data_IF_722047103885
#
_entry.id   IF_722047103885
#
_cell.length_a   1.000
_cell.length_b   1.000
_cell.length_c   1.000
_cell.angle_alpha   90.00
_cell.angle_beta   90.00
_cell.angle_gamma   90.00
#
_symmetry.space_group_name_H-M   'P 1'
#
loop_
_entity.id
_entity.type
_entity.pdbx_description
1 polymer ?
#
# COMPACT_ATOMS: atom_id res chain seq x y z
N UNK A 1 -0.27 11.65 -10.24
CA UNK A 1 0.52 10.27 -11.35
C UNK A 1 1.92 10.92 -11.14
N UNK A 2 3.04 9.86 -11.88
CA UNK A 2 4.22 10.12 -12.36
C UNK A 2 4.17 9.10 -13.72
N UNK A 3 4.64 9.66 -14.22
CA UNK A 3 5.16 8.80 -15.70
C UNK A 3 6.04 7.81 -16.38
N UNK A 4 6.99 8.11 -15.18
CA UNK A 4 7.88 6.84 -14.90
C UNK A 4 6.95 5.30 -14.00
N UNK A 5 5.57 5.80 -13.54
CA UNK A 5 5.35 4.74 -13.13
C UNK A 5 4.15 4.01 -13.73
N UNK A 6 3.91 2.96 -14.52
CA UNK A 6 3.08 2.54 -15.37
C UNK A 6 2.57 3.55 -16.30
N UNK A 7 3.33 4.68 -16.54
CA UNK A 7 2.85 5.63 -17.55
C UNK A 7 2.78 5.79 -18.96
N UNK A 8 3.85 4.24 -19.02
CA UNK A 8 4.28 4.47 -21.08
C UNK A 8 5.34 5.44 -21.69
N UNK A 9 6.03 6.16 -19.82
CA UNK A 9 6.67 7.57 -20.88
C UNK A 9 7.29 7.33 -21.70
N UNK A 10 8.35 5.67 -21.93
CA UNK A 10 9.28 5.94 -22.56
C UNK A 10 8.95 5.37 -24.28
N UNK A 11 7.20 5.19 -24.01
CA UNK A 11 6.52 5.17 -25.85
C UNK A 11 7.02 6.84 -25.76
N UNK A 12 5.98 7.53 -25.36
CA UNK A 12 5.95 8.68 -25.55
C UNK A 12 7.25 9.57 -25.86
N UNK A 13 8.31 9.31 -24.88
CA UNK A 13 9.69 10.15 -25.22
C UNK A 13 9.88 9.62 -26.98
N UNK A 14 9.98 8.15 -26.76
CA UNK A 14 10.30 8.04 -28.84
C UNK A 14 9.77 8.51 -29.28
N UNK A 15 8.09 8.87 -29.58
CA UNK A 15 7.94 9.08 -30.01
C UNK A 15 8.13 10.44 -30.64
N UNK A 16 8.31 11.42 -29.55
CA UNK A 16 8.89 13.06 -29.45
C UNK A 16 10.07 12.85 -30.36
N UNK A 17 11.41 12.20 -29.59
CA UNK A 17 12.40 11.99 -30.42
C UNK A 17 12.40 11.59 -32.02
N UNK A 18 11.48 10.73 -32.66
CA UNK A 18 11.57 10.37 -33.64
C UNK A 18 10.89 11.91 -34.50
N UNK A 19 9.98 12.43 -34.14
CA UNK A 19 9.71 13.40 -34.80
C UNK A 19 10.45 14.61 -34.53
N UNK A 20 11.60 14.87 -33.62
CA UNK A 20 12.39 15.93 -33.16
C UNK A 20 11.87 17.19 -32.54
N UNK A 21 10.86 16.48 -31.49
CA UNK A 21 10.62 17.69 -31.03
C UNK A 21 10.75 17.59 -29.76
N UNK A 22 11.53 18.65 -29.07
CA UNK A 22 12.21 18.51 -27.65
C UNK A 22 11.02 18.35 -26.48
N UNK A 23 11.30 18.05 -25.58
CA UNK A 23 10.27 17.70 -24.30
C UNK A 23 11.41 17.45 -22.81
N UNK A 24 10.29 18.00 -21.71
CA UNK A 24 10.61 17.84 -20.56
C UNK A 24 9.89 16.93 -19.91
N UNK A 25 10.41 15.79 -18.79
CA UNK A 25 9.76 15.01 -17.88
C UNK A 25 9.77 15.45 -16.67
N UNK A 26 8.28 16.37 -16.36
CA UNK A 26 7.98 16.60 -15.08
C UNK A 26 7.60 15.75 -14.15
N UNK A 27 8.34 15.17 -13.13
CA UNK A 27 7.97 14.61 -11.99
C UNK A 27 6.64 14.82 -10.83
N UNK A 28 5.96 13.69 -10.81
CA UNK A 28 4.97 13.61 -9.86
C UNK A 28 4.61 12.96 -9.37
N UNK A 29 3.52 12.70 -8.12
CA UNK A 29 3.21 12.10 -7.16
C UNK A 29 2.66 10.39 -7.60
N UNK A 30 3.43 9.55 -7.28
CA UNK A 30 2.45 8.06 -8.06
C UNK A 30 1.59 8.08 -7.03
N UNK A 31 0.31 7.01 -6.87
CA UNK A 31 -0.55 6.91 -6.55
C UNK A 31 -0.68 6.03 -5.41
N UNK A 32 0.58 5.26 -5.21
CA UNK A 32 1.02 4.82 -3.98
C UNK A 32 1.51 5.25 -2.72
N UNK A 33 2.00 6.47 -3.33
CA UNK A 33 2.41 7.73 -2.39
C UNK A 33 1.13 8.30 -2.07
N UNK A 34 0.76 8.73 -3.00
CA UNK A 34 -0.69 9.68 -2.71
C UNK A 34 -1.60 8.94 -1.53
N UNK A 35 -1.97 7.07 -2.10
CA UNK A 35 -2.52 6.55 -1.19
C UNK A 35 -1.71 6.06 -0.08
N UNK A 36 -0.74 6.13 0.61
CA UNK A 36 -0.22 5.63 1.67
C UNK A 36 -0.21 7.37 2.45
N UNK A 37 -0.40 8.77 2.13
CA UNK A 37 -0.72 9.94 2.44
C UNK A 37 -1.72 9.78 3.25
N UNK A 38 -2.87 9.31 1.82
CA UNK A 38 -4.11 9.48 2.29
C UNK A 38 -4.59 8.53 3.59
N UNK A 39 -4.24 7.32 3.97
CA UNK A 39 -3.88 6.76 4.95
C UNK A 39 -3.30 6.95 6.18
N UNK A 40 -2.66 7.73 6.21
CA UNK A 40 -1.58 8.67 7.30
C UNK A 40 -0.36 6.77 7.48
N UNK A 41 -0.14 6.12 6.47
CA UNK A 41 0.61 4.72 6.56
C UNK A 41 2.07 5.52 5.96
N UNK A 42 2.86 4.72 6.04
CA UNK A 42 4.05 4.91 5.43
C UNK A 42 4.24 3.97 4.62
N UNK A 43 5.16 3.80 3.59
CA UNK A 43 5.29 2.30 3.02
C UNK A 43 6.47 1.61 3.51
N UNK A 44 7.57 2.75 4.02
CA UNK A 44 8.30 1.18 4.98
C UNK A 44 7.89 1.69 6.31
N UNK A 45 8.57 0.87 6.97
CA UNK A 45 8.49 0.76 8.54
C UNK A 45 9.98 0.58 9.38
N UNK A 46 11.06 1.72 10.04
CA UNK A 46 12.13 0.79 10.70
C UNK A 46 11.74 -0.44 11.20
N UNK A 47 12.45 -1.33 11.09
CA UNK A 47 12.81 -2.62 11.86
C UNK A 47 11.49 -3.41 11.41
N UNK A 48 10.70 -3.49 10.85
CA UNK A 48 9.70 -4.33 10.22
C UNK A 48 9.46 -4.23 8.80
N UNK A 49 9.83 -3.30 8.42
CA UNK A 49 9.68 -3.15 6.36
C UNK A 49 10.41 -2.26 5.77
N UNK A 50 11.78 -2.98 4.96
CA UNK A 50 12.63 -2.02 4.16
C UNK A 50 12.50 -1.83 2.98
N UNK A 51 11.50 -2.93 2.43
CA UNK A 51 11.33 -2.59 1.17
C UNK A 51 10.37 -2.82 0.30
N UNK A 52 10.14 -1.87 -0.27
CA UNK A 52 8.58 -1.50 -1.17
C UNK A 52 8.92 -2.14 -3.01
N UNK A 53 7.74 -2.79 -3.05
CA UNK A 53 7.10 -3.63 -4.59
C UNK A 53 6.46 -2.54 -5.37
N UNK A 54 6.35 -2.01 -6.39
CA UNK A 54 5.53 -1.48 -7.12
C UNK A 54 4.68 -2.11 -8.57
N UNK A 55 3.27 -2.91 -8.51
CA UNK A 55 3.67 -3.78 -9.51
C UNK A 55 2.13 -3.16 -10.21
N UNK A 56 1.81 -4.08 -11.09
CA UNK A 56 0.66 -4.17 -12.25
C UNK A 56 -0.13 -5.08 -12.00
N UNK A 57 -1.31 -5.55 -11.41
CA UNK A 57 -2.47 -6.49 -11.37
C UNK A 57 -2.55 -7.19 -12.74
N UNK A 58 -2.36 -6.07 -13.81
CA UNK A 58 -2.64 -6.51 -15.15
C UNK A 58 -1.02 -6.82 -15.92
N UNK A 59 -1.09 -7.82 -16.60
CA UNK A 59 0.35 -7.90 -17.68
C UNK A 59 -0.61 -7.88 -19.00
N UNK A 60 0.45 -7.89 -20.23
CA UNK A 60 0.16 -7.78 -21.46
C UNK A 60 -0.67 -9.13 -21.58
N UNK A 61 -0.39 -9.79 -21.21
CA UNK A 61 -1.11 -11.48 -21.38
C UNK A 61 -2.49 -11.47 -20.58
N UNK A 62 -2.54 -10.33 -19.69
CA UNK A 62 -4.15 -10.98 -18.76
C UNK A 62 -3.97 -11.63 -17.77
N UNK A 63 -2.41 -11.97 -17.65
CA UNK A 63 -2.62 -12.76 -16.19
C UNK A 63 -2.04 -11.81 -14.77
N UNK A 64 -2.46 -11.70 -13.98
CA UNK A 64 -2.60 -11.53 -12.45
C UNK A 64 -1.31 -12.29 -11.80
N UNK A 65 -0.32 -11.44 -11.62
CA UNK A 65 1.08 -11.69 -10.74
C UNK A 65 0.83 -10.99 -9.65
N UNK A 66 0.75 -12.39 -8.56
CA UNK A 66 1.11 -11.27 -7.16
C UNK A 66 2.26 -12.13 -6.86
N UNK A 67 3.29 -11.58 -5.97
CA UNK A 67 5.06 -12.12 -5.64
C UNK A 67 4.45 -11.94 -4.00
N UNK A 68 5.54 -12.67 -3.14
CA UNK A 68 6.20 -12.39 -2.17
C UNK A 68 7.40 -11.73 -1.91
N UNK A 69 7.82 -10.47 -2.92
CA UNK A 69 9.89 -10.28 -2.77
C UNK A 69 9.58 -8.87 -1.75
N UNK A 70 8.46 -8.47 -1.28
CA UNK A 70 9.25 -7.22 -0.74
C UNK A 70 8.22 -7.05 0.75
N UNK A 71 8.27 -6.15 1.89
CA UNK A 71 7.58 -6.35 2.63
C UNK A 71 6.36 -5.32 2.60
N UNK A 72 6.50 -4.52 2.00
CA UNK A 72 4.72 -4.17 1.64
C UNK A 72 5.04 -4.20 -0.33
N UNK A 73 3.90 -4.43 -1.04
CA UNK A 73 3.66 -4.90 -2.37
C UNK A 73 2.46 -3.79 -2.35
N UNK A 74 2.90 -2.99 -3.36
CA UNK A 74 1.66 -2.26 -4.26
C UNK A 74 1.37 -2.17 -5.79
N UNK A 75 -0.60 -3.00 -5.90
CA UNK A 75 -0.81 -3.35 -6.74
C UNK A 75 -1.61 -2.11 -7.42
N UNK A 76 -1.13 -1.60 -8.62
CA UNK A 76 -2.21 -1.19 -9.66
C UNK A 76 -3.33 -1.87 -10.48
N UNK A 77 -3.87 -0.81 -10.82
CA UNK A 77 -5.10 -1.35 -11.69
C UNK A 77 -5.80 -2.49 -11.01
N UNK A 78 -6.18 -2.73 -9.69
CA UNK A 78 -6.26 -3.79 -9.62
C UNK A 78 -7.67 -3.63 -8.93
N UNK A 79 -8.56 -2.30 -9.49
CA UNK A 79 -10.01 -2.59 -8.97
C UNK A 79 -11.74 -3.79 -9.54
N UNK A 80 -10.85 -4.23 -10.46
CA UNK A 80 -11.57 -5.25 -11.19
C UNK A 80 -11.02 -6.34 -10.91
N UNK A 81 -10.32 -6.84 -10.36
CA UNK A 81 -9.31 -7.87 -10.13
C UNK A 81 -9.37 -8.16 -8.64
N UNK A 82 -9.98 -8.02 -8.11
CA UNK A 82 -9.79 -8.10 -6.01
C UNK A 82 -9.81 -9.14 -5.50
N UNK A 83 -10.97 -9.97 -6.11
CA UNK A 83 -11.00 -11.33 -5.83
C UNK A 83 -9.94 -12.03 -6.19
N UNK A 84 -9.69 -12.12 -7.34
CA UNK A 84 -8.42 -12.53 -7.86
C UNK A 84 -7.05 -12.66 -7.24
N UNK A 85 -6.80 -11.34 -7.36
CA UNK A 85 -5.39 -11.13 -6.44
C UNK A 85 -5.34 -11.57 -4.90
N UNK A 86 -7.08 -11.86 -4.24
CA UNK A 86 -6.91 -12.15 -3.03
C UNK A 86 -6.01 -13.76 -3.12
N UNK A 87 -6.94 -14.53 -4.11
CA UNK A 87 -6.08 -16.18 -4.36
C UNK A 87 -5.15 -15.87 -4.44
N UNK A 88 -4.15 -15.05 -5.75
CA UNK A 88 -2.83 -14.92 -6.07
C UNK A 88 -1.88 -14.43 -4.99
N UNK A 89 -2.20 -14.05 -4.32
CA UNK A 89 -1.58 -13.16 -3.35
C UNK A 89 -1.35 -14.44 -2.30
N UNK A 90 -2.62 -15.35 -2.13
CA UNK A 90 -2.36 -16.50 -0.86
C UNK A 90 -1.57 -17.59 -1.65
N UNK A 91 -1.22 -18.03 -3.15
CA UNK A 91 -0.71 -18.60 -3.91
C UNK A 91 0.69 -18.21 -4.30
N UNK A 92 0.79 -16.91 -3.51
CA UNK A 92 2.26 -16.29 -3.56
C UNK A 92 2.99 -16.59 -1.95
N UNK A 93 2.29 -17.43 -1.25
CA UNK A 93 2.81 -16.92 -0.10
C UNK A 93 2.54 -16.12 1.04
N UNK A 94 1.54 -15.64 1.05
CA UNK A 94 1.66 -14.19 1.81
C UNK A 94 0.23 -15.24 2.61
N UNK A 95 0.70 -14.43 4.13
CA UNK A 95 -0.20 -15.03 5.11
C UNK A 95 -1.94 -14.68 5.01
N UNK A 96 -2.72 -15.68 5.39
CA UNK A 96 -3.76 -15.01 4.86
C UNK A 96 -4.27 -13.60 6.15
N UNK A 97 -3.61 -13.98 7.06
CA UNK A 97 -4.32 -12.53 7.90
C UNK A 97 -3.16 -11.26 7.56
N UNK A 98 -2.04 -11.72 6.51
CA UNK A 98 -1.58 -10.15 6.04
C UNK A 98 -2.57 -9.10 6.06
N UNK A 99 -2.45 -7.50 6.15
CA UNK A 99 -3.08 -6.47 6.20
C UNK A 99 -2.81 -6.08 4.73
N UNK A 100 -4.02 -5.62 4.37
CA UNK A 100 -3.86 -5.26 3.04
C UNK A 100 -4.89 -3.97 3.21
N UNK A 101 -4.87 -2.81 2.56
CA UNK A 101 -5.55 -1.54 2.48
C UNK A 101 -5.42 -1.61 0.99
N UNK A 102 -6.89 -1.04 0.86
CA UNK A 102 -7.53 -0.59 -0.51
C UNK A 102 -8.05 0.93 -0.71
N UNK A 103 -7.60 1.05 -1.67
CA UNK A 103 -7.72 2.85 -1.45
C UNK A 103 -8.17 3.05 -3.42
N UNK A 104 -9.20 3.78 -3.24
CA UNK A 104 -9.61 4.33 -4.64
C UNK A 104 -9.66 5.45 -4.40
N UNK A 105 -8.98 6.54 -5.86
CA UNK A 105 -9.12 7.95 -6.20
C UNK A 105 -7.87 8.24 -4.73
N UNK A 106 -7.33 7.64 -4.68
CA UNK A 106 -6.14 8.36 -3.76
C UNK A 106 -5.77 9.90 -4.18
N UNK A 107 -5.42 10.61 -3.14
CA UNK A 107 -5.79 11.86 -3.60
C UNK A 107 -6.68 13.11 -3.86
N UNK A 108 -7.41 12.24 -4.09
CA UNK A 108 -8.58 13.12 -4.23
C UNK A 108 -10.23 13.51 -3.44
N UNK A 109 -10.67 14.73 -3.37
CA UNK A 109 -11.49 14.71 -1.91
C UNK A 109 -12.31 13.86 -1.64
N UNK A 110 -13.03 13.06 -2.56
CA UNK A 110 -13.54 11.71 -2.04
C UNK A 110 -13.24 10.59 -2.28
N UNK A 111 -11.50 10.22 -2.25
CA UNK A 111 -11.11 9.28 -2.24
C UNK A 111 -11.80 8.58 -1.13
N UNK A 112 -11.52 7.35 -1.34
CA UNK A 112 -12.61 5.87 -0.03
C UNK A 112 -11.04 5.07 -0.05
N UNK A 113 -10.66 4.67 1.32
CA UNK A 113 -10.19 3.64 2.25
C UNK A 113 -10.92 2.63 2.56
N UNK A 114 -10.37 1.45 2.67
CA UNK A 114 -10.92 0.33 3.54
C UNK A 114 -9.58 -0.66 3.84
N UNK A 115 -10.20 -1.47 4.64
CA UNK A 115 -8.83 -2.15 5.76
C UNK A 115 -9.33 -3.79 5.71
N UNK A 116 -8.75 -4.61 4.85
CA UNK A 116 -8.44 -6.12 4.57
C UNK A 116 -7.35 -6.95 5.16
N UNK A 117 -7.62 -8.37 5.15
CA UNK A 117 -6.39 -9.22 5.08
C UNK A 117 -6.63 -9.87 3.44
N UNK A 118 -5.56 -10.49 3.32
CA UNK A 118 -5.11 -11.31 2.20
C UNK A 118 -6.80 -12.24 1.90
N UNK A 119 -7.24 -12.70 3.00
CA UNK A 119 -8.10 -13.39 3.31
C UNK A 119 -9.58 -13.02 2.47
N UNK A 120 -9.60 -11.39 3.35
CA UNK A 120 -10.97 -11.18 3.13
C UNK A 120 -11.18 -9.97 1.94
N UNK A 121 -9.67 -9.71 1.28
CA UNK A 121 -9.51 -8.26 0.18
C UNK A 121 -10.56 -8.78 -1.41
N UNK A 122 -11.09 -10.08 -1.50
CA UNK A 122 -12.29 -9.86 -2.33
C UNK A 122 -13.54 -9.31 -2.13
N UNK A 123 -14.16 -9.20 -0.87
CA UNK A 123 -15.02 -8.43 -0.57
C UNK A 123 -14.94 -6.70 -0.83
N UNK A 124 -13.85 -6.23 -1.25
CA UNK A 124 -12.91 -4.94 -1.17
C UNK A 124 -14.07 -4.57 -2.62
N UNK A 125 -14.52 -5.46 -3.27
CA UNK A 125 -15.15 -5.33 -5.22
C UNK A 125 -16.30 -4.37 -4.42
N UNK A 126 -17.44 -4.44 -3.31
CA UNK A 126 -18.67 -3.92 -2.89
C UNK A 126 -17.94 -2.06 -3.13
N UNK A 127 -16.75 -2.07 -2.93
CA UNK A 127 -16.36 -0.07 -2.01
C UNK A 127 -15.91 -0.02 -3.65
N UNK A 128 -14.69 -0.79 -4.33
CA UNK A 128 -13.68 -0.45 -5.04
C UNK A 128 -13.78 -0.38 -6.35
N UNK A 129 -14.88 -1.34 -6.31
CA UNK A 129 -15.52 -2.03 -7.84
C UNK A 129 -15.78 -0.95 -9.18
N UNK A 130 -14.60 -1.14 -10.25
CA UNK A 130 -14.88 -0.30 -11.41
C UNK A 130 -14.30 0.94 -11.02
N UNK A 131 -13.74 1.65 -9.95
CA UNK A 131 -12.65 2.50 -9.57
C UNK A 131 -11.25 2.82 -9.69
N UNK A 132 -10.61 3.95 -10.03
CA UNK A 132 -8.91 3.67 -10.01
C UNK A 132 -8.75 3.82 -8.58
N UNK A 133 -7.71 1.87 -8.78
CA UNK A 133 -8.09 1.56 -7.51
C UNK A 133 -6.35 1.31 -7.20
N UNK A 134 -5.84 1.80 -5.91
CA UNK A 134 -4.15 0.67 -5.70
C UNK A 134 -4.96 0.05 -4.55
N UNK A 135 -3.90 -1.17 -4.53
CA UNK A 135 -3.91 -2.09 -3.49
C UNK A 135 -2.66 -2.27 -2.54
N UNK A 136 -2.43 -1.75 -1.06
CA UNK A 136 -1.61 -2.19 -0.43
C UNK A 136 -1.51 -3.37 -0.09
N UNK A 137 -0.49 -4.25 0.28
CA UNK A 137 -0.04 -5.63 0.88
C UNK A 137 0.67 -5.49 2.24
N UNK A 138 0.61 -5.56 3.47
CA UNK A 138 2.10 -6.17 3.88
C UNK A 138 2.09 -4.74 5.14
N UNK A 139 3.71 -4.63 5.26
CA UNK A 139 3.68 -3.35 6.49
C UNK A 139 3.29 -2.46 5.89
N UNK A 140 3.10 -1.61 4.92
CA UNK A 140 2.58 -0.39 4.44
C UNK A 140 1.18 -0.29 4.67
N UNK A 141 0.55 -1.82 4.71
CA UNK A 141 -1.00 -1.56 4.91
C UNK A 141 -1.26 -1.59 6.43
N UNK A 142 -0.62 -2.11 7.06
CA UNK A 142 -0.68 -1.84 8.54
C UNK A 142 -1.15 -0.72 9.09
N UNK A 143 -2.08 -0.64 10.13
CA UNK A 143 -2.49 1.02 11.27
C UNK A 143 -1.48 1.06 11.64
N UNK A 144 -1.39 2.55 12.05
CA UNK A 144 -0.63 2.89 12.97
C UNK A 144 -1.79 3.21 14.16
N UNK A 145 -0.42 3.06 15.46
CA UNK A 145 -1.31 3.05 16.67
C UNK A 145 -1.88 4.42 16.79
N UNK A 146 -3.27 4.37 17.55
CA UNK A 146 -3.55 5.96 17.38
C UNK A 146 -2.92 6.44 18.62
N UNK A 147 -2.56 7.87 18.10
CA UNK A 147 -2.35 8.72 19.03
C UNK A 147 -2.98 8.61 20.88
N UNK A 148 -4.36 8.18 20.60
CA UNK A 148 -5.07 8.22 21.98
C UNK A 148 -4.72 7.06 23.22
N UNK A 149 -3.97 5.78 22.15
CA UNK A 149 -3.61 5.08 23.05
C UNK A 149 -2.03 5.16 24.14
N UNK A 150 -2.72 6.33 24.82
CA UNK A 150 -1.01 6.85 25.98
C UNK A 150 -0.85 5.26 26.63
N UNK A 151 0.27 4.80 26.84
CA UNK A 151 0.76 3.58 27.90
C UNK A 151 0.85 4.53 29.26
N UNK A 152 -0.17 4.43 29.62
CA UNK A 152 -0.58 5.37 31.03
C UNK A 152 -0.11 3.77 32.15
N UNK A 153 -0.60 2.86 32.31
CA UNK A 153 -0.54 1.86 32.92
C UNK A 153 0.67 0.28 32.48
N UNK A 154 1.54 0.93 32.84
CA UNK A 154 3.08 0.55 33.12
C UNK A 154 3.85 1.49 34.19
N UNK A 155 3.85 2.33 35.14
CA UNK A 155 4.98 2.49 35.46
C UNK A 155 4.93 1.93 37.31
N UNK A 156 5.53 0.73 37.67
CA UNK A 156 5.32 0.73 39.00
C UNK A 156 5.98 0.94 39.74
N UNK A 157 5.78 2.17 40.17
CA UNK A 157 6.69 3.04 41.04
C UNK A 157 7.21 2.17 42.37
N UNK A 158 8.51 2.21 42.68
CA UNK A 158 9.00 1.19 44.00
C UNK A 158 9.18 1.50 44.75
N UNK A 159 8.39 0.10 45.55
CA UNK A 159 7.67 -0.02 46.70
C UNK A 159 9.25 0.91 47.66
N UNK A 160 8.91 1.87 48.31
CA UNK A 160 9.59 2.65 49.43
C UNK A 160 9.50 1.32 51.07
N UNK A 161 10.71 0.85 51.19
CA UNK A 161 10.77 -0.09 52.39
C UNK A 161 11.31 1.17 53.10
N UNK A 162 10.32 1.66 54.06
CA UNK A 162 10.86 1.99 55.23
C UNK A 162 11.49 1.52 56.13
N UNK A 163 12.70 1.68 56.45
CA UNK A 163 13.01 1.11 58.03
C UNK A 163 11.93 1.43 59.33
N UNK A 164 11.85 0.36 60.41
CA UNK A 164 11.43 0.32 62.13
C UNK A 164 11.64 -0.97 62.01
N UNK A 165 12.35 -1.40 63.13
CA UNK A 165 12.32 -1.35 64.71
C UNK A 165 13.27 -2.10 65.24
N UNK A 166 13.36 -2.40 66.58
CA UNK A 166 13.82 -1.10 67.53
C UNK A 166 14.96 -1.40 68.21
#
# INVERSE_FOLDING_TARGET
GDPSVFGRLDEELEALAEAGIACEVVPGVTAAIAAAADLRRPLTRRGTGRSVALSTAMTRAGQLVATRGADTEVFYMAGRQLAALSRRLLGAGWPPEAPVAVVSRAGWPDQHGSDHRVDTLAGAVVLHGGRPTVVIVGVGAAALPDATSSPADVIALPSSTAASKP
#
